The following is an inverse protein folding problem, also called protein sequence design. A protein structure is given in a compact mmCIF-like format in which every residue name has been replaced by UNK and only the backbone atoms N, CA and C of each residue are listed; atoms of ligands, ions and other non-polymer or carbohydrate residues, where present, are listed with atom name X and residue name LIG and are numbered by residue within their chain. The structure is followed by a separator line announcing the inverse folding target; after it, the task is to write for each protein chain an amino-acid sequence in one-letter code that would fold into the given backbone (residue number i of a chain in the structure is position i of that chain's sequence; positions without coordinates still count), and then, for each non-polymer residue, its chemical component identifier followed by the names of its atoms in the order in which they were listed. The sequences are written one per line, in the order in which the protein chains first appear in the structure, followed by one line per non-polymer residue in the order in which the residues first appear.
data_IF_489001311715
#
_entry.id   IF_489001311715
#
_cell.length_a   1.000
_cell.length_b   1.000
_cell.length_c   1.000
_cell.angle_alpha   90.00
_cell.angle_beta   90.00
_cell.angle_gamma   90.00
#
_symmetry.space_group_name_H-M   'P 1'
#
loop_
_entity.id
_entity.type
_entity.pdbx_description
1 polymer ?
#
# COMPACT_ATOMS: atom_id res chain seq x y z
N UNK A 1 16.94 0.38 -33.76
CA UNK A 1 16.81 2.15 -33.32
C UNK A 1 16.36 1.92 -32.02
N UNK A 2 16.92 2.04 -30.80
CA UNK A 2 16.36 2.06 -29.73
C UNK A 2 15.82 3.34 -29.69
N UNK A 3 14.15 3.61 -29.89
CA UNK A 3 13.56 4.69 -29.44
C UNK A 3 14.34 5.58 -28.33
N UNK A 4 14.62 7.04 -28.62
CA UNK A 4 15.05 7.69 -27.05
C UNK A 4 13.83 8.11 -26.13
N UNK A 5 13.29 6.56 -24.98
CA UNK A 5 12.96 6.53 -24.32
C UNK A 5 12.52 7.80 -23.12
N UNK A 6 11.65 8.10 -22.77
CA UNK A 6 11.86 9.39 -21.85
C UNK A 6 12.12 8.40 -20.67
N UNK A 7 12.68 8.80 -19.45
CA UNK A 7 12.67 8.06 -18.03
C UNK A 7 11.40 8.01 -17.25
N UNK A 8 11.04 7.15 -16.71
CA UNK A 8 10.61 6.39 -15.90
C UNK A 8 10.91 6.23 -14.71
N UNK A 9 10.72 6.99 -13.43
CA UNK A 9 11.18 6.48 -12.33
C UNK A 9 10.15 6.09 -11.18
N UNK A 10 10.20 5.19 -10.58
CA UNK A 10 9.37 4.46 -9.41
C UNK A 10 9.76 4.59 -8.43
N UNK A 11 9.47 5.26 -7.42
CA UNK A 11 10.08 5.59 -6.04
C UNK A 11 9.45 5.16 -4.95
N UNK A 12 9.63 4.05 -4.37
CA UNK A 12 9.33 3.08 -3.26
C UNK A 12 9.95 2.60 -2.28
N UNK A 13 9.39 1.99 -0.89
CA UNK A 13 9.84 1.27 -0.13
C UNK A 13 9.57 0.07 -0.71
N UNK A 14 8.31 -0.49 -1.25
CA UNK A 14 8.27 -1.84 -0.91
C UNK A 14 8.23 -1.84 -2.62
N UNK A 15 8.99 -2.76 -3.44
CA UNK A 15 9.19 -3.37 -4.87
C UNK A 15 9.30 -4.54 -4.66
N UNK A 16 8.77 -5.74 -5.88
CA UNK A 16 9.15 -7.17 -5.95
C UNK A 16 10.34 -7.68 -5.91
N UNK A 17 11.19 -8.46 -4.88
CA UNK A 17 10.35 -10.22 -4.61
C UNK A 17 9.14 -9.53 -3.41
N UNK A 18 9.16 -8.28 -2.71
CA UNK A 18 8.33 -8.48 -1.85
C UNK A 18 6.92 -8.77 -1.88
N UNK A 19 6.20 -9.24 -0.73
CA UNK A 19 4.92 -9.78 -0.76
C UNK A 19 3.87 -9.02 -0.30
N UNK A 20 3.93 -7.66 -0.51
CA UNK A 20 2.95 -6.77 -0.71
C UNK A 20 2.28 -6.42 -1.07
N UNK A 21 0.86 -6.13 -1.25
CA UNK A 21 -0.17 -5.96 -2.42
C UNK A 21 0.93 -4.23 -3.13
N UNK A 22 1.03 -3.65 -2.38
CA UNK A 22 1.84 -2.43 -2.95
C UNK A 22 2.90 -2.86 -3.96
N UNK A 23 4.15 -3.73 -3.43
CA UNK A 23 4.91 -4.10 -4.18
C UNK A 23 4.85 -4.99 -5.04
N UNK A 24 3.12 -5.25 -5.70
CA UNK A 24 2.98 -6.46 -6.50
C UNK A 24 2.22 -5.46 -7.74
N UNK A 25 1.79 -4.59 -7.53
CA UNK A 25 0.97 -3.33 -8.10
C UNK A 25 1.73 -2.31 -8.63
N UNK A 26 2.90 -2.22 -8.18
CA UNK A 26 4.30 -1.11 -8.77
C UNK A 26 5.00 -2.07 -9.61
N UNK A 27 4.92 -3.51 -9.49
CA UNK A 27 5.76 -4.34 -10.03
C UNK A 27 5.33 -4.57 -11.86
N UNK A 28 3.15 -4.67 -11.55
CA UNK A 28 3.05 -4.73 -12.61
C UNK A 28 2.90 -3.28 -13.14
N UNK A 29 2.66 -2.06 -12.85
CA UNK A 29 2.65 -0.84 -13.50
C UNK A 29 4.37 -0.42 -14.03
N UNK A 30 5.37 -1.13 -13.33
CA UNK A 30 6.62 -1.64 -14.04
C UNK A 30 6.52 -2.40 -15.36
N UNK A 31 6.17 -2.97 -15.23
CA UNK A 31 6.13 -3.69 -16.32
C UNK A 31 5.17 -3.39 -17.68
N UNK A 32 4.22 -2.60 -17.18
CA UNK A 32 3.28 -2.32 -18.04
C UNK A 32 3.66 -1.17 -18.99
N UNK A 33 4.70 -0.11 -18.46
CA UNK A 33 5.36 0.81 -18.62
C UNK A 33 6.65 0.63 -19.63
N UNK A 34 7.54 -0.75 -19.51
CA UNK A 34 8.63 -1.10 -20.47
C UNK A 34 8.45 -1.03 -21.85
N UNK A 35 7.58 -0.87 -22.39
CA UNK A 35 7.23 -0.47 -24.22
C UNK A 35 7.38 1.20 -23.60
N UNK A 36 6.88 1.87 -23.30
CA UNK A 36 6.52 3.31 -23.44
C UNK A 36 7.76 4.23 -23.05
N UNK A 37 8.67 3.79 -21.73
CA UNK A 37 9.38 4.05 -20.82
C UNK A 37 10.56 3.36 -21.00
N UNK A 38 11.49 4.28 -20.44
CA UNK A 38 13.06 3.62 -19.90
C UNK A 38 12.36 3.26 -18.38
N UNK A 39 12.12 2.40 -17.85
CA UNK A 39 11.43 2.33 -16.43
C UNK A 39 12.75 2.16 -15.55
N UNK A 40 13.15 2.83 -14.76
CA UNK A 40 13.98 2.95 -13.48
C UNK A 40 12.98 3.25 -11.86
N UNK A 41 13.63 1.87 -11.03
CA UNK A 41 13.35 2.07 -10.09
C UNK A 41 14.31 2.49 -8.55
N UNK A 42 13.78 2.78 -7.54
CA UNK A 42 14.45 2.84 -6.37
C UNK A 42 13.84 2.60 -5.60
N UNK A 43 14.27 1.42 -4.80
CA UNK A 43 13.28 0.88 -3.92
C UNK A 43 14.06 0.48 -2.82
N UNK A 44 13.85 0.14 -1.64
CA UNK A 44 13.95 -0.55 -0.31
C UNK A 44 14.50 -2.14 -0.56
N UNK A 45 14.89 -2.66 0.72
CA UNK A 45 15.53 -3.96 0.34
C UNK A 45 14.36 -5.00 -0.28
N UNK A 46 15.10 -6.46 -0.47
CA UNK A 46 14.23 -7.10 -1.21
C UNK A 46 13.04 -7.67 -0.42
N UNK A 47 13.32 -7.61 0.76
CA UNK A 47 12.27 -8.00 1.97
C UNK A 47 11.87 -7.35 3.14
N UNK A 48 10.78 -6.75 3.11
CA UNK A 48 9.89 -5.79 4.06
C UNK A 48 10.41 -6.11 5.33
N UNK A 49 9.19 -7.52 5.47
CA UNK A 49 9.47 -7.88 6.85
C UNK A 49 10.57 -9.29 7.00
N UNK A 50 11.75 -9.13 7.64
CA UNK A 50 12.65 -10.49 7.76
C UNK A 50 12.36 -11.94 8.35
N UNK A 51 10.80 -11.42 8.96
CA UNK A 51 9.96 -12.73 10.02
C UNK A 51 9.08 -13.53 8.73
N UNK A 52 8.92 -12.66 7.56
CA UNK A 52 7.83 -13.14 6.52
C UNK A 52 9.36 -14.15 5.58
N UNK A 53 8.91 -15.35 5.15
CA UNK A 53 9.92 -15.82 3.87
C UNK A 53 9.32 -15.24 2.69
N UNK A 54 10.19 -15.23 1.58
CA UNK A 54 9.94 -14.98 0.29
C UNK A 54 8.98 -16.40 -0.36
N UNK A 55 8.01 -15.88 -0.97
CA UNK A 55 7.22 -16.78 -1.86
C UNK A 55 8.20 -17.76 -3.03
N UNK A 56 8.36 -19.24 -2.76
CA UNK A 56 9.14 -19.80 -4.15
C UNK A 56 8.72 -20.07 -5.17
N UNK A 57 7.06 -20.31 -5.04
CA UNK A 57 6.56 -20.35 -6.08
C UNK A 57 5.72 -19.58 -6.64
N UNK A 58 5.94 -18.32 -6.37
CA UNK A 58 5.01 -17.04 -7.14
C UNK A 58 6.04 -16.93 -8.36
N UNK A 59 5.63 -16.58 -8.91
CA UNK A 59 5.66 -16.51 -10.82
C UNK A 59 5.84 -14.99 -11.16
N UNK A 60 5.63 -14.18 -10.17
CA UNK A 60 5.73 -12.58 -10.90
C UNK A 60 7.17 -13.05 -11.20
N UNK A 61 6.97 -11.63 -12.31
CA UNK A 61 8.58 -11.52 -12.66
C UNK A 61 8.58 -10.03 -12.98
N UNK A 62 9.83 -9.17 -12.95
CA UNK A 62 10.04 -8.02 -13.19
C UNK A 62 10.66 -8.24 -14.60
N UNK A 63 10.48 -7.36 -15.68
CA UNK A 63 10.99 -7.29 -17.13
C UNK A 63 12.14 -7.05 -16.85
N UNK A 64 13.16 -7.55 -17.70
CA UNK A 64 15.21 -7.39 -17.50
C UNK A 64 15.51 -6.14 -17.68
N UNK A 65 14.97 -5.54 -18.32
CA UNK A 65 14.52 -4.18 -18.95
C UNK A 65 14.74 -3.15 -18.30
N UNK A 66 14.10 -3.25 -16.89
CA UNK A 66 14.17 -2.52 -16.12
C UNK A 66 15.09 -2.07 -14.86
N UNK A 67 15.71 -1.11 -15.04
CA UNK A 67 16.87 -1.39 -13.59
C UNK A 67 16.26 -0.89 -12.39
N UNK A 68 16.66 -1.63 -11.20
CA UNK A 68 16.39 -1.88 -10.06
C UNK A 68 17.29 -1.47 -9.35
N UNK A 69 17.41 -0.23 -8.44
CA UNK A 69 17.89 0.49 -7.31
C UNK A 69 17.77 0.03 -6.22
N UNK A 70 18.58 -0.67 -5.54
CA UNK A 70 17.76 -0.98 -4.06
C UNK A 70 19.14 -0.27 -2.88
N UNK A 71 17.77 0.04 -2.19
CA UNK A 71 18.63 0.98 -0.96
C UNK A 71 18.94 -0.09 0.29
N UNK A 72 19.83 -0.07 1.15
CA UNK A 72 19.48 -1.03 2.25
C UNK A 72 18.79 -0.96 2.84
N UNK A 73 18.25 -1.69 3.41
CA UNK A 73 17.13 -1.71 4.66
C UNK A 73 17.90 -0.86 6.26
N UNK A 74 16.38 -0.81 6.91
CA UNK A 74 16.72 0.26 8.33
C UNK A 74 16.71 -0.93 9.12
N UNK A 75 17.38 -1.19 9.94
CA UNK A 75 17.51 -2.12 11.31
C UNK A 75 17.22 -1.15 12.59
N UNK A 76 15.81 -1.45 12.60
CA UNK A 76 15.38 -1.14 13.84
C UNK A 76 14.06 -1.67 14.23
N UNK A 77 13.82 -1.29 15.85
CA UNK A 77 12.80 -2.23 16.30
C UNK A 77 11.12 -1.52 16.03
N UNK A 78 10.76 -2.52 14.59
CA UNK A 78 9.48 -2.31 14.14
C UNK A 78 8.87 -2.28 14.85
N UNK A 79 8.32 -2.94 16.16
CA UNK A 79 7.66 -3.04 17.02
C UNK A 79 7.19 -1.86 17.73
N UNK A 80 7.99 -0.92 18.13
CA UNK A 80 7.93 0.37 19.03
C UNK A 80 7.01 1.77 17.73
N UNK A 81 6.65 2.34 17.72
CA UNK A 81 6.10 3.81 17.31
C UNK A 81 6.78 4.45 16.78
N UNK A 82 8.36 4.56 17.80
CA UNK A 82 9.45 5.58 17.75
C UNK A 82 10.43 4.76 16.72
N UNK A 83 10.33 3.34 16.96
CA UNK A 83 11.58 2.50 16.02
C UNK A 83 10.62 2.65 14.82
N UNK A 84 9.42 2.78 14.50
CA UNK A 84 8.72 2.80 12.80
C UNK A 84 8.99 4.29 12.51
N UNK A 85 8.56 5.39 13.57
CA UNK A 85 9.07 6.32 12.49
C UNK A 85 10.69 6.68 12.94
N UNK A 86 11.24 6.35 13.15
CA UNK A 86 12.82 6.44 12.85
C UNK A 86 13.01 5.92 11.54
N UNK A 87 12.57 4.66 11.14
CA UNK A 87 12.85 3.92 10.54
C UNK A 87 12.38 4.48 9.10
N UNK A 88 10.68 4.93 8.65
CA UNK A 88 10.49 5.84 8.05
C UNK A 88 11.04 7.06 7.05
N UNK A 89 11.81 7.40 8.74
CA UNK A 89 12.93 8.76 8.40
C UNK A 89 13.89 8.87 7.55
N UNK A 90 14.76 7.87 7.89
CA UNK A 90 16.08 6.89 7.50
C UNK A 90 15.25 6.41 5.74
N UNK A 91 14.47 5.56 6.17
CA UNK A 91 14.30 5.04 4.67
C UNK A 91 14.42 5.90 3.59
N UNK A 92 13.17 7.17 3.96
CA UNK A 92 12.81 8.38 2.79
C UNK A 92 14.11 9.27 2.40
N UNK A 93 15.17 9.12 3.61
CA UNK A 93 16.29 9.53 3.37
C UNK A 93 17.21 9.05 2.51
N UNK A 94 17.06 8.08 2.59
CA UNK A 94 18.17 6.61 1.71
C UNK A 94 17.75 6.66 0.03
N UNK A 95 16.16 6.84 0.43
CA UNK A 95 15.62 6.87 -1.08
C UNK A 95 15.60 8.51 -1.44
N UNK A 96 15.47 9.44 -1.12
CA UNK A 96 15.85 10.63 -1.52
C UNK A 96 17.35 10.96 -2.30
N UNK A 97 18.25 10.35 -1.45
CA UNK A 97 19.52 10.18 -1.99
C UNK A 97 19.69 9.73 -2.98
N UNK A 98 19.12 8.53 -3.46
CA UNK A 98 19.18 8.07 -4.52
C UNK A 98 18.95 8.87 -5.99
N UNK A 99 17.71 9.20 -5.46
CA UNK A 99 16.40 10.56 -6.08
C UNK A 99 17.29 11.27 -6.98
N UNK A 100 17.96 12.16 -5.98
CA UNK A 100 18.26 13.55 -6.08
C UNK A 100 19.81 13.03 -6.77
N UNK A 101 20.60 12.36 -6.49
CA UNK A 101 21.85 11.83 -7.57
C UNK A 101 21.37 11.49 -9.11
N UNK A 102 20.06 10.94 -9.29
CA UNK A 102 19.91 10.37 -10.51
C UNK A 102 18.47 10.83 -11.23
N UNK A 103 17.77 11.48 -10.87
CA UNK A 103 16.36 12.30 -11.44
C UNK A 103 16.98 13.62 -11.63
N UNK A 104 16.82 13.52 -12.70
CA UNK A 104 16.95 15.00 -14.11
C UNK A 104 15.16 16.12 -14.19
N UNK A 105 16.11 17.25 -14.93
CA UNK A 105 14.63 17.57 -15.25
C UNK A 105 14.26 17.36 -16.43
N UNK A 106 12.63 17.02 -16.48
CA UNK A 106 11.75 16.97 -16.77
C UNK A 106 11.26 15.06 -16.96
N UNK A 107 12.70 14.59 -16.14
CA UNK A 107 11.73 13.28 -16.16
C UNK A 107 10.49 12.71 -15.20
N UNK A 108 9.60 11.54 -15.41
CA UNK A 108 8.38 11.46 -15.05
C UNK A 108 9.06 10.78 -13.60
N UNK A 109 8.13 11.20 -12.57
CA UNK A 109 8.57 10.22 -11.03
C UNK A 109 6.66 9.97 -10.89
N UNK A 110 7.12 8.56 -10.63
CA UNK A 110 6.17 7.96 -9.73
C UNK A 110 6.07 7.44 -8.75
N UNK A 111 5.63 7.57 -7.31
CA UNK A 111 6.18 7.29 -5.69
C UNK A 111 4.20 6.75 -5.50
N UNK A 112 4.53 6.34 -4.41
CA UNK A 112 3.68 5.85 -3.41
C UNK A 112 3.65 6.55 -1.86
N UNK A 113 2.70 6.63 -1.36
CA UNK A 113 2.94 7.57 0.39
C UNK A 113 3.37 7.07 1.08
N UNK A 114 4.23 5.91 1.02
CA UNK A 114 4.84 5.07 1.70
C UNK A 114 6.56 5.08 1.58
N UNK A 115 7.46 4.81 2.36
CA UNK A 115 6.87 6.25 3.77
C UNK A 115 6.37 7.48 3.37
N UNK A 116 5.84 7.44 4.46
CA UNK A 116 4.90 9.46 4.40
C UNK A 116 6.05 10.20 4.52
N UNK A 117 7.18 10.78 5.15
CA UNK A 117 7.92 11.51 5.19
C UNK A 117 8.69 11.47 3.69
N UNK A 118 8.75 10.66 2.48
CA UNK A 118 8.99 10.51 1.25
C UNK A 118 8.31 11.59 0.41
N UNK A 119 7.01 11.78 0.53
CA UNK A 119 6.08 12.92 -0.10
C UNK A 119 6.57 14.16 0.09
N UNK A 120 7.12 14.70 1.27
CA UNK A 120 7.74 16.19 1.57
C UNK A 120 8.73 16.14 0.96
N UNK A 121 9.96 15.03 1.04
CA UNK A 121 10.84 15.38 0.49
C UNK A 121 11.53 15.39 -0.69
N UNK A 122 10.51 14.08 -1.61
CA UNK A 122 10.14 14.64 -2.96
C UNK A 122 9.50 15.50 -3.89
N UNK A 123 8.83 16.30 -3.13
CA UNK A 123 8.08 17.51 -3.67
C UNK A 123 9.02 18.89 -3.34
N UNK A 124 10.02 19.06 -2.34
CA UNK A 124 10.94 19.84 -2.46
C UNK A 124 11.59 19.67 -3.22
N UNK A 125 12.41 18.35 -3.67
CA UNK A 125 13.39 17.82 -4.58
C UNK A 125 12.70 18.42 -6.14
N UNK A 126 11.25 18.08 -6.15
CA UNK A 126 10.90 18.20 -7.30
C UNK A 126 11.02 19.82 -8.05
N UNK A 127 10.45 20.74 -6.71
CA UNK A 127 11.01 22.09 -6.76
C UNK A 127 12.13 22.79 -7.38
N UNK A 128 13.09 21.69 -7.25
CA UNK A 128 14.87 22.21 -7.21
C UNK A 128 14.97 21.72 -8.54
N UNK A 129 14.41 20.40 -8.97
CA UNK A 129 14.85 19.81 -10.15
C UNK A 129 14.30 20.19 -11.39
N UNK A 130 12.74 19.87 -11.34
CA UNK A 130 12.04 20.34 -12.52
C UNK A 130 11.30 19.62 -12.96
N UNK A 131 11.24 17.92 -12.17
CA UNK A 131 10.64 16.73 -12.81
C UNK A 131 9.09 16.59 -12.62
N UNK A 132 8.07 15.76 -13.36
CA UNK A 132 7.50 15.42 -13.07
C UNK A 132 6.64 14.87 -12.02
N UNK A 133 6.19 15.22 -11.28
CA UNK A 133 5.71 14.12 -9.97
C UNK A 133 4.67 13.73 -9.86
N UNK A 134 4.12 12.11 -9.93
CA UNK A 134 2.98 11.53 -10.07
C UNK A 134 2.98 10.76 -8.55
N UNK A 135 2.35 11.08 -7.65
CA UNK A 135 1.77 10.20 -6.48
C UNK A 135 0.75 9.38 -6.21
N UNK A 136 0.93 8.10 -6.39
CA UNK A 136 0.04 7.26 -6.01
C UNK A 136 -0.81 6.93 -4.45
N UNK A 137 -1.31 7.66 -4.12
CA UNK A 137 -2.17 7.50 -2.48
C UNK A 137 -2.76 6.39 -2.46
N UNK A 138 -1.75 5.57 -1.86
CA UNK A 138 -2.65 4.70 -0.74
C UNK A 138 -2.81 4.93 0.44
N UNK A 139 -2.27 5.71 1.56
CA UNK A 139 -3.02 6.19 2.21
C UNK A 139 -2.69 7.65 2.43
N UNK A 140 -3.98 8.47 3.19
CA UNK A 140 -4.03 9.74 3.04
C UNK A 140 -2.92 10.41 4.57
N UNK A 141 -2.15 10.32 4.45
CA UNK A 141 -1.09 11.20 5.41
C UNK A 141 -1.21 12.50 5.90
N UNK A 142 -1.56 13.03 7.40
CA UNK A 142 -1.62 12.40 8.35
C UNK A 142 -2.79 11.91 8.72
N UNK A 143 -4.02 12.19 8.13
CA UNK A 143 -5.21 11.33 8.53
C UNK A 143 -5.40 9.96 8.99
N UNK A 144 -4.54 9.24 8.45
CA UNK A 144 -4.86 7.61 8.82
C UNK A 144 -4.27 7.30 9.92
N UNK A 145 -3.42 8.34 10.82
CA UNK A 145 -3.16 8.19 11.83
C UNK A 145 -4.01 8.30 13.14
N UNK A 146 -5.23 9.33 12.87
CA UNK A 146 -6.55 9.12 13.93
C UNK A 146 -7.36 7.90 13.69
N UNK A 147 -7.53 7.20 13.05
CA UNK A 147 -8.56 5.82 12.79
C UNK A 147 -7.62 4.72 13.79
N UNK A 148 -5.85 4.91 13.57
CA UNK A 148 -5.14 3.94 13.79
C UNK A 148 -4.75 4.42 15.44
N UNK A 149 -5.63 5.22 16.23
CA UNK A 149 -5.06 5.59 17.57
C UNK A 149 -3.94 6.26 17.42
N UNK A 150 -2.94 6.87 16.78
CA UNK A 150 -1.48 7.55 16.98
C UNK A 150 -2.21 8.37 16.60
N UNK A 151 -2.18 9.57 18.31
CA UNK A 151 -1.47 10.39 18.21
C UNK A 151 -0.51 11.55 17.67
N UNK A 152 -0.47 12.24 16.97
CA UNK A 152 0.75 13.02 16.42
C UNK A 152 0.66 14.12 17.21
N UNK A 153 1.83 14.66 18.07
CA UNK A 153 1.82 15.98 18.31
C UNK A 153 2.18 17.00 17.19
N UNK A 154 1.32 18.23 17.41
CA UNK A 154 1.04 19.53 16.07
C UNK A 154 0.44 18.54 15.37
N UNK A 155 -0.29 18.29 14.91
CA UNK A 155 -1.16 18.03 14.02
C UNK A 155 -1.20 18.55 12.85
N UNK A 156 -1.94 19.67 13.14
CA UNK A 156 -2.25 21.10 12.07
C UNK A 156 -1.07 21.42 11.50
N UNK A 157 0.43 21.49 12.24
CA UNK A 157 1.56 21.43 11.49
C UNK A 157 1.85 20.64 10.63
N UNK A 158 1.63 19.23 10.68
CA UNK A 158 1.76 18.51 10.28
C UNK A 158 0.90 18.03 9.17
N UNK A 159 -0.59 18.47 9.28
CA UNK A 159 -1.62 18.70 8.11
C UNK A 159 -0.93 19.24 6.83
N UNK A 160 -0.56 20.63 7.90
CA UNK A 160 -0.85 21.70 6.65
C UNK A 160 0.79 21.70 6.07
N UNK A 161 1.52 20.99 6.17
CA UNK A 161 3.32 20.63 5.58
C UNK A 161 2.67 19.35 4.69
N UNK A 162 1.64 18.07 4.84
CA UNK A 162 1.60 17.18 4.06
C UNK A 162 0.30 18.30 2.61
N UNK A 163 -0.57 19.02 2.92
CA UNK A 163 -1.76 19.35 2.07
C UNK A 163 -0.47 20.39 1.04
N UNK A 164 0.36 20.86 1.55
CA UNK A 164 1.39 21.60 0.83
C UNK A 164 1.94 20.86 0.42
N UNK A 165 2.86 19.58 0.31
CA UNK A 165 3.21 18.73 -0.90
C UNK A 165 2.35 18.13 -1.49
N UNK A 166 1.45 17.81 -1.36
CA UNK A 166 0.02 17.30 -1.89
C UNK A 166 0.19 17.96 -3.12
N UNK A 167 -0.21 19.35 -2.86
CA UNK A 167 -0.41 20.47 -4.02
C UNK A 167 0.75 20.86 -4.79
N UNK A 168 1.72 20.54 -4.83
CA UNK A 168 3.07 20.54 -4.94
C UNK A 168 2.80 19.26 -6.19
N UNK A 169 2.50 18.40 -6.30
CA UNK A 169 2.21 16.99 -7.43
C UNK A 169 1.95 17.44 -8.37
N UNK A 170 2.25 17.30 -9.85
CA UNK A 170 1.69 17.27 -11.02
C UNK A 170 0.16 16.33 -11.21
N UNK A 171 0.31 15.23 -10.56
CA UNK A 171 -0.97 14.35 -10.33
C UNK A 171 -0.68 12.87 -9.22
N UNK A 172 -2.38 13.23 -8.43
CA UNK A 172 -1.82 12.96 -7.34
C UNK A 172 -3.52 11.57 -7.89
N UNK A 173 -2.69 10.18 -7.75
CA UNK A 173 -3.66 9.11 -8.55
C UNK A 173 -4.13 8.56 -6.89
N UNK A 174 -5.55 8.15 -7.31
CA UNK A 174 -6.66 7.75 -6.20
C UNK A 174 -7.17 6.64 -6.18
N UNK A 175 -7.40 6.00 -4.97
CA UNK A 175 -7.97 4.47 -5.34
C UNK A 175 -9.61 4.53 -5.62
N UNK A 176 -10.13 6.10 -5.01
CA UNK A 176 -11.94 5.77 -4.56
C UNK A 176 -12.20 7.45 -4.75
N UNK A 177 -13.43 7.62 -4.77
CA UNK A 177 -14.36 9.25 -4.81
C UNK A 177 -14.27 9.69 -3.52
N UNK A 178 -14.34 8.85 -2.53
CA UNK A 178 -14.03 9.44 -1.14
C UNK A 178 -12.56 9.95 -1.30
N UNK A 179 -11.70 9.28 -1.15
CA UNK A 179 -10.29 10.10 -1.28
C UNK A 179 -9.93 10.79 -1.99
N UNK A 180 -10.35 10.91 -3.29
CA UNK A 180 -10.88 11.93 -4.18
C UNK A 180 -11.08 13.08 -3.67
N UNK A 181 -12.38 13.26 -3.02
CA UNK A 181 -13.00 14.30 -1.96
C UNK A 181 -12.20 14.46 -0.99
N UNK A 182 -11.50 14.03 -0.05
CA UNK A 182 -10.19 14.00 0.78
C UNK A 182 -9.05 14.94 0.13
N UNK A 183 -8.35 14.27 -1.13
CA UNK A 183 -7.24 14.85 -1.69
C UNK A 183 -7.74 16.19 -2.15
N UNK A 184 -8.76 16.43 -2.70
CA UNK A 184 -9.52 17.88 -2.72
C UNK A 184 -9.49 19.08 -2.17
N UNK A 185 -10.13 18.88 -0.92
CA UNK A 185 -10.38 19.49 0.65
C UNK A 185 -8.96 19.76 0.78
N UNK A 186 -7.98 18.73 0.97
CA UNK A 186 -6.45 18.85 0.98
C UNK A 186 -5.53 20.09 0.56
N UNK A 187 -5.75 20.02 -0.80
CA UNK A 187 -4.89 20.87 -1.43
C UNK A 187 -5.65 22.03 -2.05
N UNK A 188 -6.94 22.03 -1.48
CA UNK A 188 -7.81 23.59 -1.71
C UNK A 188 -7.14 24.79 -1.10
N UNK A 189 -6.77 24.75 -0.27
CA UNK A 189 -5.83 26.09 0.30
C UNK A 189 -4.33 26.39 -0.11
N UNK A 190 -3.71 25.78 -1.28
CA UNK A 190 -2.50 26.10 -1.65
C UNK A 190 -2.93 25.81 -3.41
N UNK A 191 -2.26 27.00 -3.98
CA UNK A 191 -2.01 27.19 -5.09
C UNK A 191 -1.55 26.28 -6.20
N UNK A 192 -1.61 25.12 -5.79
CA UNK A 192 -0.85 24.21 -6.84
C UNK A 192 -2.11 23.38 -7.89
N UNK A 193 -1.79 23.50 -8.95
CA UNK A 193 -2.64 23.09 -9.96
C UNK A 193 -2.48 21.67 -10.06
N UNK A 194 -2.87 20.44 -9.00
CA UNK A 194 -2.67 19.04 -8.64
C UNK A 194 -3.53 18.50 -9.87
N UNK A 195 -3.67 17.57 -10.50
CA UNK A 195 -5.02 16.77 -10.97
C UNK A 195 -5.06 15.60 -10.60
N UNK A 196 -6.14 15.24 -10.15
CA UNK A 196 -6.35 14.09 -9.03
C UNK A 196 -7.42 13.40 -9.99
N UNK A 197 -7.01 12.01 -10.12
CA UNK A 197 -7.31 10.96 -11.13
C UNK A 197 -7.77 9.99 -10.08
N UNK A 198 -8.76 9.39 -10.21
CA UNK A 198 -9.14 8.12 -10.04
C UNK A 198 -8.92 6.61 -10.54
N UNK A 199 -7.65 5.95 -9.99
CA UNK A 199 -7.52 4.65 -10.90
C UNK A 199 -7.75 3.47 -9.65
N UNK A 200 -8.78 2.87 -9.50
CA UNK A 200 -8.41 1.69 -8.83
C UNK A 200 -7.36 0.49 -8.76
N UNK A 201 -6.86 -0.05 -7.54
CA UNK A 201 -6.08 -1.20 -7.17
C UNK A 201 -7.18 -2.30 -8.26
N UNK A 202 -6.32 -3.25 -9.15
CA UNK A 202 -7.08 -4.14 -9.71
C UNK A 202 -6.59 -5.69 -9.02
N UNK A 203 -7.70 -6.36 -8.80
CA UNK A 203 -7.05 -8.20 -8.08
C UNK A 203 -6.82 -8.71 -9.41
N UNK A 204 -6.17 -9.31 -9.25
CA UNK A 204 -5.35 -10.68 -10.01
C UNK A 204 -6.83 -12.03 -9.45
N UNK A 205 -8.03 -12.14 -9.87
CA UNK A 205 -8.84 -13.49 -9.69
C UNK A 205 -9.18 -14.42 -10.83
N UNK A 206 -8.42 -14.40 -12.06
CA UNK A 206 -7.61 -15.24 -12.77
C UNK A 206 -7.55 -16.79 -12.37
N UNK A 207 -8.58 -17.30 -12.65
CA UNK A 207 -8.60 -18.99 -12.11
C UNK A 207 -8.79 -19.19 -11.01
N UNK A 208 -9.86 -18.00 -10.14
CA UNK A 208 -10.36 -18.57 -9.06
C UNK A 208 -11.67 -19.52 -9.40
N UNK A 209 -12.32 -20.48 -8.88
CA UNK A 209 -13.34 -21.38 -9.46
C UNK A 209 -14.06 -21.42 -7.91
N UNK A 210 -14.94 -20.51 -7.89
CA UNK A 210 -15.99 -20.08 -7.00
C UNK A 210 -16.64 -21.69 -6.28
N UNK A 211 -16.33 -21.68 -5.05
CA UNK A 211 -16.72 -22.97 -4.08
C UNK A 211 -18.73 -23.19 -4.72
N UNK A 212 -18.60 -24.51 -4.31
CA UNK A 212 -20.53 -24.64 -4.34
C UNK A 212 -21.14 -24.24 -3.57
N UNK A 213 -22.20 -23.63 -3.80
CA UNK A 213 -22.85 -23.69 -2.09
C UNK A 213 -22.88 -24.63 -1.68
N UNK A 214 -22.43 -24.25 0.10
CA UNK A 214 -22.47 -25.00 0.81
C UNK A 214 -23.75 -26.23 1.51
N UNK A 215 -23.84 -27.08 1.60
CA UNK A 215 -24.96 -28.40 2.20
C UNK A 215 -24.99 -28.02 3.31
N UNK A 216 -24.73 -27.14 4.51
CA UNK A 216 -24.85 -26.87 5.77
C UNK A 216 -24.04 -25.17 6.16
N UNK A 217 -23.14 -25.09 6.76
CA UNK A 217 -22.72 -23.37 7.21
C UNK A 217 -22.06 -22.53 5.90
N UNK A 218 -22.06 -21.63 6.33
CA UNK A 218 -21.51 -20.36 5.05
C UNK A 218 -20.42 -20.07 5.77
N UNK A 219 -19.24 -20.22 4.98
CA UNK A 219 -17.68 -19.80 5.48
C UNK A 219 -17.92 -18.32 4.77
N UNK A 220 -17.45 -17.14 5.97
CA UNK A 220 -16.85 -15.94 5.57
C UNK A 220 -15.53 -16.33 5.55
N UNK A 221 -14.58 -15.36 5.08
CA UNK A 221 -13.42 -15.35 5.19
C UNK A 221 -12.75 -13.77 4.88
N UNK A 222 -11.73 -13.49 5.57
CA UNK A 222 -11.00 -12.07 5.46
C UNK A 222 -9.33 -12.51 5.66
N UNK A 223 -8.92 -12.10 4.13
CA UNK A 223 -7.66 -12.24 3.62
C UNK A 223 -6.70 -11.07 3.63
N UNK A 224 -5.99 -10.70 4.51
CA UNK A 224 -5.04 -9.40 4.95
C UNK A 224 -4.46 -9.74 6.20
N UNK A 225 -3.83 -8.03 6.29
CA UNK A 225 -3.53 -7.60 7.32
C UNK A 225 -4.46 -7.73 8.77
N UNK A 226 -4.55 -8.37 9.87
CA UNK A 226 -5.34 -8.59 10.97
C UNK A 226 -4.86 -6.89 11.89
N UNK A 227 -5.05 -5.83 11.36
CA UNK A 227 -4.50 -5.03 12.02
C UNK A 227 -5.92 -4.00 13.03
N UNK A 228 -5.50 -2.61 13.37
CA UNK A 228 -6.44 -2.14 14.02
C UNK A 228 -7.90 -1.74 13.12
N UNK A 229 -7.59 -1.13 12.19
CA UNK A 229 -8.21 -0.07 11.15
C UNK A 229 -9.63 -1.03 10.46
N UNK A 230 -9.37 -2.58 10.50
CA UNK A 230 -10.37 -3.65 9.91
C UNK A 230 -11.40 -3.75 10.54
N UNK A 231 -11.11 -3.56 11.98
CA UNK A 231 -12.65 -3.76 12.47
C UNK A 231 -13.09 -4.58 12.68
N UNK A 232 -12.58 -6.22 12.49
CA UNK A 232 -12.38 -7.55 12.70
C UNK A 232 -13.45 -7.74 14.21
N UNK A 233 -13.39 -7.27 15.14
CA UNK A 233 -13.86 -7.69 16.49
C UNK A 233 -15.11 -7.69 16.07
N UNK A 234 -15.49 -6.15 15.60
CA UNK A 234 -17.19 -6.45 15.27
C UNK A 234 -17.53 -7.40 14.69
N UNK A 235 -17.40 -7.72 13.59
CA UNK A 235 -17.73 -8.82 12.67
C UNK A 235 -17.74 -10.57 13.75
N UNK A 236 -16.82 -10.68 14.48
CA UNK A 236 -16.84 -11.74 15.26
C UNK A 236 -18.00 -11.42 16.45
N UNK A 237 -18.28 -9.75 16.97
CA UNK A 237 -18.93 -10.30 18.10
C UNK A 237 -20.50 -10.35 17.71
N UNK A 238 -21.25 -9.98 16.13
CA UNK A 238 -21.78 -9.99 15.28
C UNK A 238 -21.82 -11.57 14.61
N UNK A 239 -21.25 -12.34 14.66
CA UNK A 239 -21.31 -13.51 13.55
C UNK A 239 -22.18 -14.55 14.16
N UNK A 240 -23.61 -15.02 13.41
CA UNK A 240 -24.80 -15.65 13.90
C UNK A 240 -24.05 -17.36 13.68
N UNK A 241 -24.87 -17.57 13.88
CA UNK A 241 -24.88 -19.62 14.58
C UNK A 241 -25.15 -19.80 13.26
N UNK A 242 -24.53 -21.18 12.72
CA UNK A 242 -24.03 -21.60 11.32
C UNK A 242 -23.03 -21.28 10.60
N UNK A 243 -22.57 -20.32 11.21
CA UNK A 243 -21.59 -19.36 10.19
C UNK A 243 -20.57 -19.58 10.43
N UNK A 244 -18.89 -19.65 9.79
CA UNK A 244 -17.67 -19.78 10.30
C UNK A 244 -17.10 -18.72 9.33
N UNK A 245 -15.86 -18.21 10.27
CA UNK A 245 -15.22 -17.16 9.84
C UNK A 245 -13.84 -17.43 10.01
N UNK A 246 -12.92 -17.15 8.52
CA UNK A 246 -12.19 -17.55 8.52
C UNK A 246 -10.74 -16.65 8.14
N UNK A 247 -9.93 -16.74 9.35
CA UNK A 247 -9.21 -15.29 8.79
C UNK A 247 -7.72 -15.81 8.19
N UNK A 248 -7.54 -15.22 7.33
CA UNK A 248 -5.93 -15.64 6.92
C UNK A 248 -5.30 -14.20 7.20
N UNK A 249 -3.22 -14.08 7.63
CA UNK A 249 -3.00 -13.30 7.89
C UNK A 249 -2.55 -13.06 9.27
N UNK A 250 -2.01 -11.94 9.59
CA UNK A 250 -1.22 -11.47 10.53
C UNK A 250 -1.23 -10.05 11.06
N UNK A 251 -1.49 -9.45 12.33
CA UNK A 251 -1.75 -8.22 12.68
C UNK A 251 -1.62 -7.89 13.85
N UNK A 252 -1.66 -6.11 14.46
CA UNK A 252 -1.57 -6.35 15.74
C UNK A 252 -3.39 -6.64 16.37
N UNK A 253 -3.92 -7.24 15.58
CA UNK A 253 -5.00 -7.49 16.51
C UNK A 253 -5.49 -8.76 16.82
N UNK A 254 -4.88 -9.60 15.93
CA UNK A 254 -4.56 -10.96 15.66
C UNK A 254 -4.78 -11.61 17.06
N UNK A 255 -3.75 -11.56 18.43
CA UNK A 255 -3.77 -11.90 19.61
C UNK A 255 -5.29 -11.20 20.50
N UNK A 256 -5.75 -10.58 20.28
CA UNK A 256 -6.79 -9.85 20.79
C UNK A 256 -8.08 -10.44 20.46
N UNK A 257 -8.26 -10.52 19.15
CA UNK A 257 -9.29 -11.54 18.76
C UNK A 257 -9.40 -13.04 18.85
N UNK A 258 -7.69 -13.60 18.85
CA UNK A 258 -8.41 -15.07 19.74
C UNK A 258 -8.05 -15.26 20.82
N UNK A 259 -8.72 -14.00 22.05
CA UNK A 259 -8.96 -14.06 23.08
C UNK A 259 -10.33 -14.10 23.00
N UNK A 260 -10.96 -13.47 22.11
CA UNK A 260 -12.19 -13.92 22.39
C UNK A 260 -12.80 -14.73 22.12
N UNK A 261 -12.01 -16.27 22.28
CA UNK A 261 -13.07 -17.76 21.76
C UNK A 261 -13.98 -17.74 21.62
N UNK A 262 -14.19 -17.66 20.15
CA UNK A 262 -15.11 -17.27 19.37
C UNK A 262 -15.01 -18.94 18.27
N UNK A 263 -16.38 -20.09 19.08
CA UNK A 263 -15.50 -21.71 18.48
C UNK A 263 -15.81 -21.61 17.14
N UNK A 264 -16.74 -20.79 16.08
CA UNK A 264 -16.99 -20.73 14.79
C UNK A 264 -15.78 -19.43 14.01
N UNK A 265 -14.73 -19.12 14.84
CA UNK A 265 -13.77 -17.91 14.23
C UNK A 265 -12.53 -18.89 14.38
N UNK A 266 -12.03 -19.04 12.67
CA UNK A 266 -10.42 -20.25 12.70
C UNK A 266 -9.25 -19.31 12.23
N UNK A 267 -8.20 -19.06 12.26
CA UNK A 267 -7.31 -18.75 12.01
C UNK A 267 -6.00 -19.33 11.58
N UNK A 268 -5.87 -18.80 10.00
CA UNK A 268 -5.03 -19.79 9.52
C UNK A 268 -3.62 -19.28 9.24
N UNK A 269 -3.19 -17.72 9.72
CA UNK A 269 -1.93 -17.67 9.38
C UNK A 269 -1.43 -17.07 8.31
N UNK A 270 -0.42 -16.30 7.74
CA UNK A 270 0.10 -15.82 6.88
C UNK A 270 -0.37 -17.00 5.91
N UNK A 271 -0.70 -16.17 4.77
CA UNK A 271 -0.26 -17.10 2.99
C UNK A 271 0.54 -16.27 2.19
N UNK A 272 1.00 -17.34 1.25
CA UNK A 272 1.76 -16.55 0.12
C UNK A 272 0.57 -16.24 -1.15
N UNK A 273 1.25 -14.98 -1.77
CA UNK A 273 0.61 -15.26 -2.99
C UNK A 273 0.41 -15.84 -4.11
N UNK A 274 1.16 -17.28 -4.02
CA UNK A 274 0.48 -17.87 -4.74
C UNK A 274 -0.36 -18.64 -4.46
N UNK A 275 -0.86 -18.93 -3.03
CA UNK A 275 -1.96 -19.92 -2.39
C UNK A 275 -3.06 -18.70 -2.85
N UNK A 276 -3.22 -17.49 -3.08
CA UNK A 276 -4.39 -16.71 -3.06
C UNK A 276 -5.62 -17.44 -3.58
N UNK A 277 -5.42 -17.75 -5.06
CA UNK A 277 -6.64 -18.64 -5.47
C UNK A 277 -7.07 -19.66 -4.67
N UNK A 278 -6.34 -20.40 -3.66
CA UNK A 278 -6.94 -21.18 -2.87
C UNK A 278 -7.78 -20.87 -2.25
N UNK A 279 -6.72 -19.74 -1.33
CA UNK A 279 -7.47 -19.07 -0.38
C UNK A 279 -8.94 -18.87 -0.45
N UNK A 280 -9.18 -17.80 -1.36
CA UNK A 280 -10.20 -17.20 -1.83
C UNK A 280 -11.17 -17.98 -2.52
N UNK A 281 -10.94 -19.06 -2.94
CA UNK A 281 -12.05 -20.05 -3.10
C UNK A 281 -12.88 -20.80 -2.26
N UNK A 282 -11.96 -21.25 -1.25
CA UNK A 282 -12.30 -21.51 -0.03
C UNK A 282 -13.73 -21.27 0.80
N UNK A 283 -13.75 -19.72 0.26
CA UNK A 283 -15.42 -19.25 1.10
C UNK A 283 -16.66 -19.07 0.34
N UNK A 284 -17.33 -19.15 0.87
CA UNK A 284 -18.70 -18.65 0.39
C UNK A 284 -19.01 -16.92 -0.19
N UNK A 285 -18.16 -16.36 1.00
CA UNK A 285 -18.42 -15.00 0.81
C UNK A 285 -16.90 -13.91 1.33
N UNK A 286 -16.30 -13.30 0.54
CA UNK A 286 -15.41 -12.59 0.66
C UNK A 286 -15.27 -11.30 1.97
N UNK A 287 -15.08 -11.54 2.84
CA UNK A 287 -15.35 -10.35 4.01
C UNK A 287 -13.62 -8.84 3.63
N UNK A 288 -14.61 -8.02 3.30
CA UNK A 288 -13.88 -6.48 3.11
C UNK A 288 -14.34 -5.64 4.32
N UNK A 289 -13.46 -5.24 5.73
CA UNK A 289 -14.26 -4.38 6.46
C UNK A 289 -12.80 -3.30 6.66
N UNK A 290 -13.66 -1.94 7.33
CA UNK A 290 -13.03 -1.08 7.94
C UNK A 290 -13.78 -0.26 8.99
N UNK A 291 -13.02 -0.04 9.74
CA UNK A 291 -13.72 0.95 11.03
C UNK A 291 -13.64 2.66 10.51
N UNK A 292 -15.11 2.44 10.77
CA UNK A 292 -15.69 3.89 10.61
C UNK A 292 -14.74 5.11 10.66
N UNK A 293 -14.64 6.26 9.48
CA UNK A 293 -14.05 7.55 9.72
C UNK A 293 -12.23 6.94 9.77
N UNK A 294 -12.12 5.59 8.81
CA UNK A 294 -11.18 5.11 7.90
C UNK A 294 -10.86 5.59 6.66
N UNK A 295 -9.74 6.32 6.26
CA UNK A 295 -9.54 6.70 4.83
C UNK A 295 -8.29 5.65 4.24
N UNK A 296 -8.59 4.41 4.59
CA UNK A 296 -8.24 3.72 3.97
C UNK A 296 -8.89 2.89 3.02
N UNK A 297 -8.77 3.18 1.69
CA UNK A 297 -9.71 3.53 0.59
C UNK A 297 -10.97 2.14 1.16
N UNK A 298 -12.17 2.65 0.79
CA UNK A 298 -13.09 1.77 0.03
C UNK A 298 -12.35 1.36 -1.43
N UNK A 299 -12.47 -0.02 -1.52
CA UNK A 299 -12.24 -0.27 -3.18
C UNK A 299 -13.60 -0.59 -3.14
N UNK A 300 -14.09 0.17 -4.19
CA UNK A 300 -15.93 -0.06 -4.73
C UNK A 300 -15.22 -1.85 -5.21
N UNK A 301 -14.37 -2.42 -4.77
CA UNK A 301 -14.60 -3.82 -5.28
C UNK A 301 -15.35 -4.67 -4.38
N UNK A 302 -15.77 -4.90 -5.06
CA UNK A 302 -17.07 -5.98 -4.27
C UNK A 302 -17.17 -7.05 -5.45
#
# INVERSE_FOLDING_TARGET
MRRNLKNLWIVTELFPPDETSTAYILGEIANAFVNKYQVKVICGPEIYDKRKPLDKDNKFRIDPNIEVLRVSGVDGDKNTTKGKSLSFLMMSYRLLKQAKERIQKDDKVLMVTNPAPLVLLMSRLKRKIGFELNILVHDVFPENTIPAGIKLPAYGCFKRLFDKAYSQADRLIVLGRDMKAVMQDKISSFSGNSEIAIIENWADIDGIQPRPFPDGKIVLEYAGNIGRVQGLNRVIEQLPDGVEFHLYGTGAMEQKLREMKQPNVFFHGPYFRSQQNEVLAACDIAVVTLQEGCLLYTSDAA
#
